data_IF_358501575254
#
_entry.id   IF_358501575254
#
_cell.length_a   1.000
_cell.length_b   1.000
_cell.length_c   1.000
_cell.angle_alpha   90.00
_cell.angle_beta   90.00
_cell.angle_gamma   90.00
#
_symmetry.space_group_name_H-M   'P 1'
#
loop_
_entity.id
_entity.type
_entity.pdbx_description
1 polymer ?
#
# COMPACT_ATOMS: atom_id res chain seq x y z
N UNK A 1 13.98 6.52 -17.15
CA UNK A 1 13.46 6.10 -15.66
C UNK A 1 13.25 4.82 -15.32
N UNK A 2 14.12 4.55 -14.50
CA UNK A 2 13.86 3.17 -14.07
C UNK A 2 12.99 2.59 -13.20
N UNK A 3 12.41 1.71 -13.82
CA UNK A 3 10.92 1.03 -13.64
C UNK A 3 11.01 0.48 -12.34
N UNK A 4 11.09 0.38 -11.09
CA UNK A 4 11.72 0.26 -10.00
C UNK A 4 10.98 -1.38 -9.61
N UNK A 5 11.00 -2.41 -9.49
CA UNK A 5 10.70 -3.70 -9.77
C UNK A 5 10.20 -4.10 -8.26
N UNK A 6 8.87 -3.41 -8.03
CA UNK A 6 8.34 -4.10 -6.38
C UNK A 6 8.27 -5.07 -6.42
N UNK A 7 8.58 -6.22 -5.57
CA UNK A 7 7.80 -7.54 -5.22
C UNK A 7 6.37 -7.28 -4.92
N UNK A 8 5.66 -8.24 -5.61
CA UNK A 8 3.95 -8.44 -5.42
C UNK A 8 3.71 -8.44 -4.17
N UNK A 9 4.12 -8.50 -3.17
CA UNK A 9 3.81 -8.88 -1.67
C UNK A 9 3.70 -7.66 -1.12
N UNK A 10 4.76 -6.30 -1.72
CA UNK A 10 5.07 -5.03 -0.86
C UNK A 10 3.97 -4.02 -1.88
N UNK A 11 3.67 -4.45 -3.37
CA UNK A 11 2.46 -3.97 -3.82
C UNK A 11 1.25 -4.61 -2.99
N UNK A 12 0.54 -5.60 -2.97
CA UNK A 12 -0.34 -6.17 -2.15
C UNK A 12 -0.05 -5.53 -1.04
N UNK A 13 0.40 -5.09 -0.35
CA UNK A 13 0.61 -4.71 1.28
C UNK A 13 0.06 -2.95 0.84
N UNK A 14 0.86 -2.73 -0.09
CA UNK A 14 0.43 -0.89 -0.42
C UNK A 14 -1.54 -0.71 -0.28
N UNK A 15 -2.17 -1.85 -1.18
CA UNK A 15 -3.16 -2.07 -1.48
C UNK A 15 -3.92 -2.33 -0.36
N UNK A 16 -3.53 -3.52 0.24
CA UNK A 16 -4.54 -3.55 2.03
C UNK A 16 -4.55 -2.94 2.64
N UNK A 17 -3.56 -1.36 2.64
CA UNK A 17 -2.98 -0.59 3.82
C UNK A 17 -4.02 0.54 3.32
N UNK A 18 -4.15 1.26 2.21
CA UNK A 18 -4.68 1.99 1.66
C UNK A 18 -6.65 1.27 1.58
N UNK A 19 -6.90 0.36 1.47
CA UNK A 19 -8.49 -0.50 1.17
C UNK A 19 -8.39 -0.43 2.85
N UNK A 20 -7.67 -0.71 3.98
CA UNK A 20 -7.95 -0.53 5.25
C UNK A 20 -7.92 1.06 5.87
N UNK A 21 -7.53 1.76 5.21
CA UNK A 21 -7.58 3.28 5.58
C UNK A 21 -8.74 3.93 5.22
N UNK A 22 -9.44 3.23 3.61
CA UNK A 22 -10.82 3.45 3.45
C UNK A 22 -11.55 3.38 3.89
N UNK A 23 -11.53 2.08 4.84
CA UNK A 23 -12.47 1.35 5.72
C UNK A 23 -12.79 2.21 6.93
N UNK A 24 -11.63 2.72 7.27
CA UNK A 24 -11.31 3.26 8.75
C UNK A 24 -12.16 5.21 8.03
N UNK A 25 -11.63 5.99 7.53
CA UNK A 25 -12.00 6.96 6.68
C UNK A 25 -13.70 6.49 6.89
N UNK A 26 -15.11 6.06 6.59
CA UNK A 26 -16.43 5.94 6.47
C UNK A 26 -16.69 6.00 8.40
N UNK A 27 -17.29 7.24 8.47
CA UNK A 27 -17.81 7.46 9.70
C UNK A 27 -18.70 6.34 10.35
N UNK A 28 -18.47 6.22 11.71
CA UNK A 28 -18.71 4.96 12.64
C UNK A 28 -18.19 3.47 12.02
N UNK A 29 -16.96 2.77 11.34
CA UNK A 29 -16.59 1.92 10.89
C UNK A 29 -17.03 0.78 12.05
N UNK A 30 -17.83 -0.66 11.55
CA UNK A 30 -17.89 -1.19 11.81
C UNK A 30 -16.59 -2.28 12.08
N UNK A 31 -16.04 -3.17 13.16
CA UNK A 31 -14.82 -3.69 13.37
C UNK A 31 -13.35 -2.17 13.38
N UNK A 32 -13.80 -1.73 13.78
CA UNK A 32 -12.85 -0.25 14.08
C UNK A 32 -11.16 -1.09 14.95
N UNK A 33 -11.85 -1.29 15.89
CA UNK A 33 -10.75 -1.96 16.47
C UNK A 33 -10.00 -3.06 15.62
N UNK A 34 -10.10 -4.15 14.64
CA UNK A 34 -9.41 -5.13 13.84
C UNK A 34 -9.29 -4.40 12.70
N UNK A 35 -9.57 -3.25 11.91
CA UNK A 35 -8.92 -2.34 11.09
C UNK A 35 -7.56 -1.55 11.49
N UNK A 36 -7.54 -1.02 13.19
CA UNK A 36 -6.91 -0.53 13.27
C UNK A 36 -5.12 -1.61 13.95
N UNK A 37 -5.76 -2.53 14.01
CA UNK A 37 -4.94 -4.09 14.29
C UNK A 37 -4.03 -3.59 12.78
N UNK A 38 -4.94 -4.04 11.93
CA UNK A 38 -4.69 -4.30 10.43
C UNK A 38 -4.11 -3.31 10.02
N UNK A 39 -4.17 -1.95 10.26
CA UNK A 39 -3.29 -1.13 10.01
C UNK A 39 -2.15 -0.94 10.29
N UNK A 40 -1.87 -1.17 11.48
CA UNK A 40 -0.55 -0.95 12.54
C UNK A 40 0.17 -2.33 11.79
N UNK A 41 -0.62 -3.56 11.73
CA UNK A 41 0.53 -4.71 11.00
C UNK A 41 1.09 -4.79 9.65
N UNK A 42 0.15 -3.48 9.11
CA UNK A 42 0.62 -3.36 7.15
C UNK A 42 1.61 -2.10 7.76
N UNK A 43 1.69 -1.33 8.13
CA UNK A 43 2.72 -0.36 8.13
C UNK A 43 3.71 -0.76 9.00
N UNK A 44 4.25 -1.57 9.89
CA UNK A 44 4.92 -2.49 10.20
C UNK A 44 5.92 -3.37 8.60
N UNK A 45 4.98 -4.16 8.16
CA UNK A 45 5.06 -5.08 7.41
C UNK A 45 5.66 -4.01 6.07
N UNK A 46 5.27 -2.97 5.66
CA UNK A 46 5.70 -1.98 4.54
C UNK A 46 6.82 -0.95 5.50
N UNK A 47 7.25 -0.44 6.14
CA UNK A 47 7.86 0.00 6.79
C UNK A 47 9.85 -1.05 7.09
N UNK A 48 9.26 -1.95 7.75
CA UNK A 48 10.38 -3.64 7.86
C UNK A 48 11.13 -3.88 6.50
N UNK A 49 10.41 -3.84 5.44
CA UNK A 49 10.59 -4.40 4.36
C UNK A 49 12.16 -5.05 3.87
N UNK A 50 12.51 -5.59 3.66
CA UNK A 50 14.16 -5.95 2.82
C UNK A 50 14.18 -4.99 1.91
N UNK A 51 12.74 -4.63 1.17
CA UNK A 51 13.70 -4.34 -0.22
C UNK A 51 13.90 -2.80 -0.17
N UNK A 52 13.64 -1.80 0.87
CA UNK A 52 14.45 -0.78 0.90
C UNK A 52 15.45 -0.49 1.81
N UNK A 53 16.20 -1.41 1.74
CA UNK A 53 17.97 -1.66 2.19
C UNK A 53 18.31 -1.83 0.64
N UNK A 54 17.79 -2.15 -0.20
CA UNK A 54 18.42 -2.46 -1.67
C UNK A 54 17.71 -1.57 -2.72
N UNK A 55 17.10 -0.60 -2.27
CA UNK A 55 16.29 0.55 -3.13
C UNK A 55 17.23 1.75 -4.22
N UNK A 56 17.35 0.93 -5.22
CA UNK A 56 18.06 2.14 -6.21
C UNK A 56 16.80 3.25 -5.67
N UNK A 57 17.66 4.45 -5.50
CA UNK A 57 17.97 6.26 -5.76
C UNK A 57 16.77 6.53 -4.12
N UNK A 58 17.34 5.67 -2.65
CA UNK A 58 16.62 5.70 -1.92
C UNK A 58 15.21 5.63 -1.31
N UNK A 59 14.77 5.35 -0.36
CA UNK A 59 13.43 5.08 0.53
C UNK A 59 12.55 6.10 0.24
N UNK A 60 12.22 7.51 0.12
CA UNK A 60 11.65 8.45 0.02
C UNK A 60 10.77 8.47 -1.79
N UNK A 61 12.15 8.11 -2.58
CA UNK A 61 11.66 8.04 -4.09
C UNK A 61 11.04 6.68 -4.28
N UNK A 62 11.22 5.56 -3.98
CA UNK A 62 11.04 3.86 -3.87
C UNK A 62 9.32 3.83 -3.68
N UNK A 63 9.17 4.94 -2.12
CA UNK A 63 8.05 4.77 -1.76
C UNK A 63 6.75 5.47 -2.15
N UNK A 64 7.26 6.85 -2.58
CA UNK A 64 6.13 7.67 -3.87
C UNK A 64 5.76 6.99 -5.32
N UNK A 65 6.65 6.49 -5.68
CA UNK A 65 6.51 5.35 -6.98
C UNK A 65 5.76 4.15 -6.56
N UNK A 66 5.89 3.55 -5.37
CA UNK A 66 4.92 2.29 -4.56
C UNK A 66 3.40 2.79 -4.66
N UNK A 67 3.18 4.21 -3.80
CA UNK A 67 2.08 4.63 -4.00
C UNK A 67 1.63 4.98 -5.05
N UNK A 68 1.69 5.59 -5.93
CA UNK A 68 1.59 5.87 -7.54
C UNK A 68 1.40 4.23 -8.15
N UNK A 69 1.86 3.42 -7.96
CA UNK A 69 1.45 2.03 -8.66
C UNK A 69 0.12 1.69 -7.71
N UNK A 70 -0.18 1.29 -6.91
CA UNK A 70 -0.99 0.99 -6.34
C UNK A 70 -2.22 1.57 -6.29
N UNK A 71 -1.88 3.18 -6.34
CA UNK A 71 -3.71 4.19 -6.82
C UNK A 71 -3.58 3.68 -8.42
N UNK A 72 -2.71 3.54 -9.14
CA UNK A 72 -3.01 2.97 -10.56
C UNK A 72 -3.54 1.64 -10.58
N UNK A 73 -3.43 0.61 -10.20
CA UNK A 73 -3.79 -0.52 -10.08
C UNK A 73 -5.27 -0.78 -9.20
N UNK A 74 -5.97 0.23 -8.56
CA UNK A 74 -7.43 0.50 -7.63
C UNK A 74 -7.75 1.15 -8.90
N UNK A 75 -7.60 2.19 -9.75
CA UNK A 75 -7.99 2.74 -10.67
C UNK A 75 -8.30 1.68 -11.98
N UNK A 76 -7.34 0.93 -12.44
CA UNK A 76 -7.42 -0.33 -13.23
C UNK A 76 -8.52 -1.19 -13.01
N UNK A 77 -8.64 -1.65 -11.82
CA UNK A 77 -10.08 -2.23 -11.19
C UNK A 77 -11.51 -1.64 -11.32
N UNK A 78 -11.54 -0.46 -11.24
CA UNK A 78 -12.77 0.74 -11.46
C UNK A 78 -13.39 0.58 -12.86
N UNK A 79 -12.30 0.88 -13.93
CA UNK A 79 -12.44 0.50 -14.98
C UNK A 79 -12.92 -0.81 -15.91
N UNK A 80 -12.24 -1.81 -14.98
CA UNK A 80 -12.57 -2.99 -15.64
C UNK A 80 -13.83 -3.59 -15.07
N UNK A 81 -14.92 -3.11 -14.12
CA UNK A 81 -15.78 -3.14 -13.40
C UNK A 81 -16.70 -2.13 -14.23
N UNK A 82 -16.72 -1.64 -15.04
CA UNK A 82 -17.29 -0.78 -15.31
C UNK A 82 -18.05 -1.31 -17.17
#
# INVERSE_FOLDING_TARGET
MDSLRFPDGLLRAQQAWNDTYDALAVPNPRHSTVLRQRLLRLSVLLHTHPFWSTAPGGVPGAQMELRRRAQAAVQQRGERSA
#
